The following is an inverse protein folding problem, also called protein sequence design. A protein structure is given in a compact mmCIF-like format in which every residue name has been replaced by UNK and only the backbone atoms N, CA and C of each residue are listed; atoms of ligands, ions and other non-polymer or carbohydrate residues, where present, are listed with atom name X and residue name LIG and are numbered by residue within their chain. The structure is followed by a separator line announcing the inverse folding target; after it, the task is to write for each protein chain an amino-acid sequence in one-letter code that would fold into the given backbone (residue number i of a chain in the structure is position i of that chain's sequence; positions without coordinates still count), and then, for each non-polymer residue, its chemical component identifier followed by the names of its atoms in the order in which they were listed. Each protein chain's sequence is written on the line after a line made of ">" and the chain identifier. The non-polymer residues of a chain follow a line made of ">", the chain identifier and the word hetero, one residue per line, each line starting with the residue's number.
data_IF_447022332163
#
_entry.id   IF_447022332163
#
_cell.length_a   1.000
_cell.length_b   1.000
_cell.length_c   1.000
_cell.angle_alpha   90.00
_cell.angle_beta   90.00
_cell.angle_gamma   90.00
#
_symmetry.space_group_name_H-M   'P 1'
#
loop_
_entity.id
_entity.type
_entity.pdbx_description
1 polymer ?
#
# COMPACT_ATOMS: atom_id res chain seq x y z
N UNK A 1 -49.19 1.27 7.98
CA UNK A 1 -48.28 2.42 8.89
C UNK A 1 -46.66 2.39 8.60
N UNK A 2 -46.04 1.63 7.55
CA UNK A 2 -45.07 1.63 6.99
C UNK A 2 -44.23 2.64 6.35
N UNK A 3 -44.76 3.36 5.78
CA UNK A 3 -43.88 4.21 4.62
C UNK A 3 -43.83 5.63 5.99
N UNK A 4 -44.43 5.89 6.76
CA UNK A 4 -44.07 6.91 8.03
C UNK A 4 -42.72 6.87 8.77
N UNK A 5 -42.59 5.73 8.87
CA UNK A 5 -41.00 4.93 10.18
C UNK A 5 -40.01 5.46 9.05
N UNK A 6 -39.87 5.37 7.82
CA UNK A 6 -38.73 5.28 6.59
C UNK A 6 -38.30 6.67 6.61
N UNK A 7 -39.45 7.45 6.16
CA UNK A 7 -38.63 8.84 6.55
C UNK A 7 -38.05 9.53 7.39
N UNK A 8 -38.73 9.27 8.51
CA UNK A 8 -38.43 9.71 9.65
C UNK A 8 -36.99 9.11 9.91
N UNK A 9 -36.14 8.20 9.78
CA UNK A 9 -35.18 7.53 9.74
C UNK A 9 -34.35 8.24 8.98
N UNK A 10 -34.68 8.45 7.45
CA UNK A 10 -34.01 9.33 6.74
C UNK A 10 -33.62 10.92 6.87
N UNK A 11 -34.39 11.28 7.25
CA UNK A 11 -34.55 12.64 7.91
C UNK A 11 -33.52 12.97 9.07
N UNK A 12 -33.71 11.87 9.77
CA UNK A 12 -32.52 11.78 11.23
C UNK A 12 -31.24 11.61 10.48
N UNK A 13 -31.11 10.59 9.65
CA UNK A 13 -29.22 10.41 9.04
C UNK A 13 -29.31 11.53 8.27
N UNK A 14 -29.80 12.64 8.00
CA UNK A 14 -29.54 14.16 6.73
C UNK A 14 -29.71 14.38 8.25
N UNK A 15 -29.95 15.15 9.01
CA UNK A 15 -29.81 15.68 10.01
C UNK A 15 -28.35 15.91 11.00
N UNK A 16 -28.05 14.16 11.37
CA UNK A 16 -26.35 13.63 11.92
C UNK A 16 -25.41 14.00 11.12
N UNK A 17 -26.05 13.45 9.31
CA UNK A 17 -24.60 14.62 8.49
C UNK A 17 -24.47 15.83 8.55
N UNK A 18 -25.72 16.70 8.58
CA UNK A 18 -25.29 18.17 8.71
C UNK A 18 -24.53 18.61 9.69
N UNK A 19 -24.36 17.81 10.67
CA UNK A 19 -23.64 18.90 12.25
C UNK A 19 -22.31 17.90 11.96
N UNK A 20 -22.25 16.88 11.26
CA UNK A 20 -20.88 16.61 10.49
C UNK A 20 -19.86 17.18 9.67
N UNK A 21 -20.99 18.07 8.88
CA UNK A 21 -20.27 18.01 7.83
C UNK A 21 -19.78 19.96 7.70
N UNK A 22 -20.50 20.25 9.39
CA UNK A 22 -19.93 21.81 9.61
C UNK A 22 -18.58 21.77 10.77
N UNK A 23 -18.77 20.51 11.57
CA UNK A 23 -17.74 20.07 11.95
C UNK A 23 -16.93 19.99 11.51
N UNK A 24 -16.63 19.18 9.77
CA UNK A 24 -15.55 18.51 9.37
C UNK A 24 -14.61 20.20 8.30
N UNK A 25 -15.89 20.73 8.35
CA UNK A 25 -15.56 22.19 7.40
C UNK A 25 -14.44 23.07 8.40
N UNK A 26 -15.40 23.49 9.88
CA UNK A 26 -14.34 24.15 10.23
C UNK A 26 -13.04 23.33 10.85
N UNK A 27 -12.74 22.00 10.66
CA UNK A 27 -11.77 21.20 10.84
C UNK A 27 -10.76 21.46 9.65
N UNK A 28 -11.44 21.50 8.13
CA UNK A 28 -10.46 22.23 7.10
C UNK A 28 -10.14 23.53 6.99
N UNK A 29 -10.89 24.66 7.46
CA UNK A 29 -10.81 26.39 7.51
C UNK A 29 -9.37 25.65 8.70
N UNK A 30 -9.60 25.71 9.61
CA UNK A 30 -8.25 25.65 10.45
C UNK A 30 -7.11 24.89 10.02
N UNK A 31 -7.36 23.53 9.20
CA UNK A 31 -6.17 23.03 8.52
C UNK A 31 -5.52 23.97 7.12
N UNK A 32 -6.15 24.75 6.39
CA UNK A 32 -5.95 26.17 5.73
C UNK A 32 -4.91 26.67 6.51
N UNK A 33 -5.32 27.28 7.83
CA UNK A 33 -4.75 28.49 8.63
C UNK A 33 -3.26 27.71 9.39
N UNK A 34 -3.61 26.66 9.66
CA UNK A 34 -1.76 25.88 10.08
C UNK A 34 -1.28 25.53 8.92
N UNK A 35 -1.62 25.61 7.59
CA UNK A 35 -0.40 25.40 6.57
C UNK A 35 0.49 26.73 6.32
N UNK A 36 0.16 27.63 7.20
CA UNK A 36 1.14 28.70 7.14
C UNK A 36 1.97 28.63 7.65
N UNK A 37 2.60 27.88 8.75
CA UNK A 37 3.59 27.27 9.85
C UNK A 37 4.53 25.94 9.19
N UNK A 38 4.98 25.51 7.96
CA UNK A 38 4.77 24.66 7.70
C UNK A 38 6.14 23.42 7.23
N UNK A 39 6.23 22.38 8.20
CA UNK A 39 6.81 20.94 7.95
C UNK A 39 5.75 20.13 7.02
N UNK A 40 4.60 20.02 6.74
CA UNK A 40 3.92 19.19 5.71
C UNK A 40 4.75 18.53 4.55
N UNK A 41 4.99 17.32 4.16
CA UNK A 41 5.58 16.74 3.59
C UNK A 41 4.72 15.94 3.06
N UNK A 42 4.63 16.81 1.40
CA UNK A 42 3.58 16.42 0.40
C UNK A 42 4.36 15.41 -0.56
N UNK A 43 3.99 14.47 -0.66
CA UNK A 43 4.75 13.22 -1.61
C UNK A 43 3.61 12.96 -3.03
N UNK A 44 3.74 14.06 -4.37
CA UNK A 44 3.02 13.52 -5.21
C UNK A 44 3.53 12.52 -6.20
N UNK A 45 2.24 11.48 -6.91
CA UNK A 45 2.64 10.73 -7.80
C UNK A 45 4.01 11.17 -8.83
N UNK A 46 3.85 12.37 -9.07
CA UNK A 46 4.91 13.00 -9.59
C UNK A 46 6.36 12.93 -9.54
N UNK A 47 6.36 12.73 -8.64
CA UNK A 47 7.42 12.10 -7.60
C UNK A 47 8.03 10.91 -7.11
N UNK A 48 7.00 10.20 -7.41
CA UNK A 48 7.17 8.22 -7.56
C UNK A 48 8.10 7.51 -8.56
N UNK A 49 9.25 7.02 -7.92
CA UNK A 49 9.90 6.23 -8.58
C UNK A 49 8.82 5.44 -9.86
N UNK A 50 9.67 5.59 -10.91
CA UNK A 50 8.76 4.86 -11.73
C UNK A 50 9.51 3.51 -11.89
N UNK A 51 8.49 2.22 -12.14
CA UNK A 51 8.24 1.00 -12.49
C UNK A 51 7.20 0.53 -11.72
N UNK A 52 7.30 -1.03 -11.68
CA UNK A 52 6.43 -1.71 -10.89
C UNK A 52 6.81 -1.57 -9.33
N UNK A 53 5.60 -1.53 -9.05
CA UNK A 53 5.28 -1.12 -7.66
C UNK A 53 4.70 -1.80 -6.84
N UNK A 54 4.77 -2.54 -5.88
CA UNK A 54 3.96 -4.00 -5.41
C UNK A 54 2.71 -3.46 -4.68
N UNK A 55 2.86 -1.97 -4.17
CA UNK A 55 1.71 -1.32 -2.52
C UNK A 55 2.35 0.17 -2.71
N UNK A 56 1.16 0.58 -2.03
CA UNK A 56 1.17 1.95 -1.86
C UNK A 56 2.97 2.18 -0.54
N UNK A 57 2.81 1.16 0.08
CA UNK A 57 4.27 1.59 1.10
C UNK A 57 5.25 1.71 0.00
N UNK A 58 5.26 1.06 -0.65
CA UNK A 58 6.66 1.27 -2.30
C UNK A 58 7.01 2.58 -1.96
N UNK A 59 5.76 2.75 -2.90
CA UNK A 59 5.95 4.63 -3.03
C UNK A 59 6.42 5.72 -2.02
N UNK A 60 5.95 5.54 -0.55
CA UNK A 60 6.54 6.08 0.53
C UNK A 60 8.17 6.18 0.82
N UNK A 61 8.76 4.69 0.34
CA UNK A 61 9.91 3.90 0.99
C UNK A 61 11.16 5.38 0.09
N UNK A 62 11.78 5.45 0.81
CA UNK A 62 13.09 7.05 0.53
C UNK A 62 12.42 8.01 0.27
N UNK A 63 11.15 8.43 0.12
CA UNK A 63 10.60 9.76 -0.75
C UNK A 63 10.36 11.08 0.68
N UNK A 64 10.78 10.50 2.33
CA UNK A 64 10.35 11.27 3.43
C UNK A 64 11.32 10.78 4.08
N UNK A 65 12.50 11.98 4.86
CA UNK A 65 13.30 11.82 5.93
C UNK A 65 12.98 11.67 7.16
N UNK A 66 13.16 10.41 8.05
CA UNK A 66 12.38 10.26 9.12
C UNK A 66 11.34 9.03 8.66
N UNK A 67 11.36 9.09 7.11
CA UNK A 67 10.17 7.49 7.31
C UNK A 67 10.78 6.28 7.22
N UNK A 68 10.90 5.67 7.99
CA UNK A 68 11.74 4.44 7.41
C UNK A 68 10.54 3.12 7.16
N UNK A 69 10.58 2.85 5.75
CA UNK A 69 9.45 1.50 5.23
C UNK A 69 10.67 0.12 5.15
N UNK A 70 10.25 -0.55 5.63
CA UNK A 70 10.78 -1.78 5.46
C UNK A 70 10.14 -2.82 5.00
N UNK A 71 10.37 -3.14 3.60
CA UNK A 71 9.95 -3.86 2.74
C UNK A 71 10.84 -5.51 2.69
N UNK A 72 10.09 -6.55 3.37
CA UNK A 72 10.75 -7.59 3.41
C UNK A 72 10.97 -8.45 2.34
N UNK A 73 10.89 -7.65 1.09
CA UNK A 73 11.34 -8.13 -0.71
C UNK A 73 9.81 -9.11 -0.84
N UNK A 74 10.22 -10.10 -1.61
CA UNK A 74 8.90 -10.92 -2.19
C UNK A 74 8.57 -11.95 -1.14
N UNK A 75 8.82 -11.71 -0.19
CA UNK A 75 8.24 -12.51 1.12
C UNK A 75 6.56 -11.82 1.51
N UNK A 76 5.73 -13.73 1.63
CA UNK A 76 4.37 -13.26 2.45
C UNK A 76 4.39 -12.09 3.19
N UNK A 77 5.50 -11.99 4.25
CA UNK A 77 5.41 -11.00 5.49
C UNK A 77 6.07 -9.46 4.60
N UNK A 78 5.86 -9.61 3.50
CA UNK A 78 6.04 -8.15 2.92
C UNK A 78 4.79 -7.49 3.55
N UNK A 79 3.60 -8.47 3.31
CA UNK A 79 2.42 -7.69 4.05
C UNK A 79 2.76 -7.47 5.48
N UNK A 80 3.63 -7.60 6.19
CA UNK A 80 3.86 -6.93 7.21
C UNK A 80 4.70 -5.96 6.98
N UNK A 81 4.55 -5.27 6.10
CA UNK A 81 5.99 -3.96 5.73
C UNK A 81 5.69 -3.10 7.51
N UNK A 82 6.70 -2.97 7.50
CA UNK A 82 6.89 -1.91 8.42
C UNK A 82 6.84 -0.85 7.95
N UNK A 83 6.20 0.22 8.64
CA UNK A 83 6.34 1.90 8.53
C UNK A 83 6.45 2.56 9.87
N UNK A 84 7.85 3.11 9.72
CA UNK A 84 7.91 4.08 11.44
C UNK A 84 8.33 5.52 10.69
N UNK A 85 7.62 6.31 11.53
CA UNK A 85 7.71 7.62 11.49
C UNK A 85 8.28 8.06 12.96
N UNK A 86 9.62 8.93 12.58
CA UNK A 86 11.08 8.92 13.44
C UNK A 86 11.30 7.83 14.48
N UNK A 87 11.05 6.87 13.87
CA UNK A 87 11.91 5.42 15.12
C UNK A 87 11.01 4.75 16.04
N UNK A 88 11.09 4.40 17.25
CA UNK A 88 10.89 3.53 18.14
C UNK A 88 10.47 4.71 18.86
N UNK A 89 8.65 5.03 19.39
CA UNK A 89 8.28 5.73 20.24
C UNK A 89 8.11 4.99 21.51
N UNK A 90 7.56 3.63 21.66
CA UNK A 90 7.22 3.04 22.76
C UNK A 90 7.63 1.14 22.81
N UNK A 91 8.21 1.31 23.94
CA UNK A 91 8.89 -0.83 24.07
C UNK A 91 7.94 -1.45 24.02
N UNK A 92 6.63 -1.03 24.82
CA UNK A 92 5.60 -1.99 24.98
C UNK A 92 4.41 -1.78 24.08
N UNK A 93 4.65 -0.26 23.66
CA UNK A 93 2.95 -0.37 22.73
C UNK A 93 3.36 -0.67 21.28
N UNK A 94 2.66 -0.45 20.04
CA UNK A 94 2.84 -0.35 18.43
C UNK A 94 3.30 0.94 18.50
N UNK A 95 4.06 0.81 17.06
CA UNK A 95 5.18 2.14 17.17
C UNK A 95 4.69 2.08 15.53
N UNK A 96 3.23 1.80 15.10
CA UNK A 96 2.89 1.84 13.84
C UNK A 96 2.06 3.17 13.76
N UNK A 97 2.72 3.93 12.80
CA UNK A 97 1.61 5.32 12.35
C UNK A 97 0.51 4.88 12.37
N UNK A 98 -0.45 6.15 12.45
CA UNK A 98 -2.09 6.15 12.32
C UNK A 98 -1.90 6.58 10.94
N UNK A 99 -3.02 5.63 10.35
CA UNK A 99 -3.16 5.62 8.86
C UNK A 99 -4.74 6.28 8.64
N UNK A 100 -4.57 7.41 7.99
CA UNK A 100 -6.01 7.78 7.70
C UNK A 100 -6.03 7.97 5.54
N UNK A 101 -7.02 7.29 5.16
CA UNK A 101 -7.54 7.06 3.91
C UNK A 101 -8.65 7.92 3.64
N UNK A 102 -8.71 9.23 2.91
CA UNK A 102 -9.53 9.84 2.43
C UNK A 102 -10.37 10.49 3.36
N UNK A 103 -9.55 10.74 4.21
CA UNK A 103 -10.37 11.18 5.67
C UNK A 103 -11.02 10.29 6.80
N UNK A 104 -10.83 8.95 6.57
CA UNK A 104 -11.20 7.50 7.07
C UNK A 104 -9.90 7.03 7.96
N UNK A 105 -10.18 6.50 9.02
CA UNK A 105 -8.95 5.86 10.51
C UNK A 105 -8.91 4.41 9.69
N UNK A 106 -7.67 4.61 9.28
CA UNK A 106 -7.74 2.55 8.86
C UNK A 106 -6.42 2.15 9.28
N UNK A 107 -5.72 1.29 8.65
CA UNK A 107 -4.43 0.71 9.05
C UNK A 107 -3.13 0.42 8.07
N UNK A 108 -2.21 -0.12 8.09
CA UNK A 108 -0.79 -0.52 7.26
C UNK A 108 -1.51 -1.60 6.13
N UNK A 109 -2.50 -2.09 6.60
CA UNK A 109 -2.73 -3.92 6.02
C UNK A 109 -4.11 -3.20 4.94
N UNK A 110 -4.28 -2.25 5.27
CA UNK A 110 -5.70 -1.84 4.30
C UNK A 110 -4.96 -0.52 3.47
N UNK A 111 -3.82 0.09 3.68
CA UNK A 111 -2.71 0.78 2.79
C UNK A 111 -2.25 0.24 2.08
N UNK A 112 -1.53 -1.05 2.15
CA UNK A 112 -0.97 -2.14 1.37
C UNK A 112 -1.53 -2.48 0.11
N UNK A 113 -3.28 -2.40 0.42
CA UNK A 113 -3.79 -2.88 -0.73
C UNK A 113 -4.53 -1.89 -1.56
N UNK A 114 -4.10 -0.53 -1.33
CA UNK A 114 -4.28 0.54 -2.62
C UNK A 114 -3.33 0.65 -3.27
N UNK A 115 -3.94 0.21 -4.81
CA UNK A 115 -3.42 0.58 -5.82
C UNK A 115 -2.39 2.10 -6.14
N UNK A 116 -1.20 2.07 -6.65
CA UNK A 116 -0.63 3.08 -6.22
C UNK A 116 -0.84 4.18 -7.42
N UNK A 117 -1.11 3.62 -8.27
CA UNK A 117 -1.62 4.80 -9.68
C UNK A 117 -2.77 5.14 -9.14
N UNK A 118 -3.63 5.07 -8.18
CA UNK A 118 -4.77 5.62 -7.16
C UNK A 118 -4.72 7.13 -6.44
N UNK A 119 -3.27 6.45 -6.15
CA UNK A 119 -2.96 7.99 -4.83
C UNK A 119 -2.59 8.99 -5.77
N UNK A 120 -3.52 9.96 -5.00
CA UNK A 120 -3.38 11.30 -5.62
C UNK A 120 -1.95 12.05 -4.75
N UNK A 121 -1.53 11.77 -3.28
CA UNK A 121 -0.99 12.46 -2.79
C UNK A 121 -1.28 11.27 -1.24
N UNK A 122 -0.14 11.98 -0.52
CA UNK A 122 0.92 11.27 0.93
C UNK A 122 1.12 12.85 1.78
N UNK A 123 0.51 12.62 3.00
CA UNK A 123 0.22 13.73 4.04
C UNK A 123 1.20 13.11 4.51
N UNK A 124 3.06 13.33 5.20
CA UNK A 124 2.99 12.97 6.74
C UNK A 124 3.13 13.68 7.58
N UNK A 125 2.60 13.60 8.65
CA UNK A 125 2.34 14.33 9.93
C UNK A 125 3.65 14.10 10.85
N UNK A 126 4.87 14.54 11.07
CA UNK A 126 5.27 13.83 11.91
C UNK A 126 5.63 14.91 13.51
N UNK A 127 5.41 16.30 13.47
CA UNK A 127 5.64 17.23 14.55
C UNK A 127 4.29 16.50 15.53
N UNK A 128 4.49 17.22 16.61
CA UNK A 128 4.18 16.85 17.46
C UNK A 128 2.39 17.77 17.81
N UNK A 129 2.72 19.24 17.22
CA UNK A 129 1.61 19.74 16.85
C UNK A 129 0.66 19.76 15.79
N UNK A 130 1.08 19.20 14.46
CA UNK A 130 0.35 18.37 13.41
C UNK A 130 -0.18 17.33 14.00
N UNK A 131 -0.19 16.30 14.78
CA UNK A 131 -0.63 15.22 15.27
C UNK A 131 -1.45 15.51 16.23
N UNK A 132 -1.21 16.32 17.19
CA UNK A 132 -2.09 16.77 18.51
C UNK A 132 -3.83 16.56 18.07
N UNK A 133 -3.99 17.05 16.92
CA UNK A 133 -5.64 16.60 16.91
C UNK A 133 -5.76 15.27 16.97
N UNK A 134 -4.99 13.88 16.32
CA UNK A 134 -5.49 12.52 16.54
C UNK A 134 -5.06 12.36 17.90
N UNK A 135 -4.83 12.63 18.61
CA UNK A 135 -4.55 12.62 19.97
C UNK A 135 -3.32 11.87 20.46
N UNK A 136 -3.89 10.21 21.00
CA UNK A 136 -2.74 9.52 21.62
C UNK A 136 -2.17 8.82 20.30
N UNK A 137 -3.45 8.36 19.43
CA UNK A 137 -2.88 7.55 18.01
C UNK A 137 -2.22 8.26 17.64
N UNK A 138 -2.32 9.61 17.34
CA UNK A 138 -1.06 10.23 16.55
C UNK A 138 -0.02 10.15 17.29
N UNK A 139 0.82 9.20 18.17
CA UNK A 139 1.69 9.59 18.99
C UNK A 139 3.05 8.83 17.58
N UNK A 140 2.90 8.08 17.09
CA UNK A 140 3.56 7.44 16.41
C UNK A 140 4.22 7.80 15.31
N UNK A 141 3.15 8.91 14.86
CA UNK A 141 3.23 10.36 13.28
C UNK A 141 1.80 9.45 12.87
N UNK A 142 1.33 10.25 11.96
CA UNK A 142 0.41 10.30 10.91
C UNK A 142 0.77 10.13 9.62
N UNK A 143 0.24 9.26 8.27
CA UNK A 143 0.09 9.08 7.28
C UNK A 143 -1.01 9.42 6.55
N UNK A 144 -1.15 10.46 6.04
CA UNK A 144 -2.58 10.60 5.14
C UNK A 144 -2.41 10.40 3.90
N UNK A 145 -3.62 10.18 3.71
CA UNK A 145 -3.52 9.28 1.84
C UNK A 145 -4.62 10.18 1.14
N UNK A 146 -4.65 11.05 0.34
CA UNK A 146 -5.65 11.16 -0.71
C UNK A 146 -5.77 10.49 -2.03
N UNK A 147 -6.59 9.49 -2.11
CA UNK A 147 -6.71 8.90 -3.25
C UNK A 147 -7.59 9.86 -4.78
N UNK A 148 -7.16 9.23 -5.75
CA UNK A 148 -7.42 10.22 -6.91
C UNK A 148 -9.00 10.32 -7.07
N UNK A 149 -9.90 11.28 -7.23
CA UNK A 149 -11.12 11.36 -7.19
C UNK A 149 -11.37 11.94 -8.69
N UNK A 150 -12.52 11.80 -9.26
CA UNK A 150 -13.50 11.91 -10.03
C UNK A 150 -13.17 13.72 -10.37
N UNK A 151 -12.82 13.88 -11.82
CA UNK A 151 -12.50 15.70 -11.79
C UNK A 151 -13.72 15.90 -12.60
N UNK A 152 -14.75 16.82 -12.27
CA UNK A 152 -15.78 17.79 -12.58
C UNK A 152 -15.50 18.12 -14.47
N UNK A 153 -14.77 17.52 -15.09
CA UNK A 153 -14.33 18.01 -16.16
C UNK A 153 -14.17 17.39 -17.29
N UNK A 154 -15.51 16.54 -18.02
CA UNK A 154 -15.53 15.93 -19.11
C UNK A 154 -15.27 14.35 -19.11
N UNK A 155 -15.35 13.77 -19.87
CA UNK A 155 -15.15 12.27 -19.44
C UNK A 155 -13.92 11.50 -19.80
N UNK A 156 -13.12 11.38 -18.45
CA UNK A 156 -11.68 11.06 -19.51
C UNK A 156 -11.20 9.28 -18.64
N UNK A 157 -10.41 8.64 -19.94
CA UNK A 157 -10.14 7.64 -19.15
C UNK A 157 -8.58 7.09 -19.41
N UNK A 158 -7.75 6.69 -18.26
CA UNK A 158 -6.36 6.54 -18.14
C UNK A 158 -6.12 4.73 -18.41
N UNK A 159 -5.23 4.87 -18.49
CA UNK A 159 -4.35 2.98 -18.57
C UNK A 159 -3.27 3.49 -18.29
N UNK A 160 -2.18 2.94 -17.18
CA UNK A 160 -1.29 2.38 -16.87
C UNK A 160 -0.76 1.04 -17.11
N UNK A 161 -0.06 0.70 -17.42
CA UNK A 161 0.51 -0.36 -17.70
C UNK A 161 2.13 -0.51 -17.47
N UNK A 162 2.32 -1.73 -16.78
CA UNK A 162 3.79 -1.81 -16.67
C UNK A 162 4.45 -3.17 -16.93
N UNK A 163 5.01 -3.56 -17.80
CA UNK A 163 5.82 -4.77 -17.50
C UNK A 163 7.08 -4.99 -17.41
N UNK A 164 8.05 -5.97 -16.21
CA UNK A 164 8.91 -6.05 -15.94
C UNK A 164 9.46 -7.45 -15.90
N UNK A 165 10.93 -8.03 -15.89
CA UNK A 165 11.31 -8.62 -15.79
C UNK A 165 12.33 -9.36 -14.40
N UNK A 166 12.24 -10.05 -13.46
CA UNK A 166 13.53 -10.54 -12.26
C UNK A 166 14.24 -11.17 -12.73
N UNK A 167 14.97 -10.95 -12.43
CA UNK A 167 16.89 -11.93 -12.71
C UNK A 167 17.32 -11.97 -11.69
N UNK A 168 17.76 -12.94 -10.71
CA UNK A 168 18.74 -12.49 -9.24
C UNK A 168 20.14 -12.28 -9.99
N UNK A 169 20.99 -11.22 -9.30
CA UNK A 169 21.73 -10.49 -9.77
C UNK A 169 23.27 -11.29 -8.98
N UNK A 170 23.29 -11.92 -8.45
CA UNK A 170 24.48 -12.32 -7.46
C UNK A 170 23.89 -13.72 -7.04
N UNK A 171 24.61 -15.13 -6.95
CA UNK A 171 24.33 -16.17 -6.20
C UNK A 171 25.29 -15.91 -5.04
N UNK A 172 25.14 -16.84 -3.86
CA UNK A 172 25.88 -16.62 -3.15
C UNK A 172 26.94 -18.27 -3.56
N UNK A 173 27.75 -17.67 -3.41
CA UNK A 173 29.23 -19.09 -3.98
C UNK A 173 28.62 -19.99 -3.04
N UNK A 174 28.32 -20.95 -3.08
CA UNK A 174 28.36 -22.38 -2.71
C UNK A 174 29.49 -23.20 -2.72
N UNK A 175 30.50 -24.15 -2.16
CA UNK A 175 30.91 -25.05 -2.44
C UNK A 175 29.99 -26.18 -3.55
N UNK A 176 30.75 -26.89 -4.71
CA UNK A 176 29.66 -28.02 -5.44
C UNK A 176 30.01 -29.18 -4.71
N UNK A 177 29.47 -29.78 -5.28
CA UNK A 177 29.50 -31.51 -4.80
C UNK A 177 30.96 -32.11 -4.52
N UNK A 178 31.61 -31.85 -5.28
CA UNK A 178 32.93 -32.17 -5.33
C UNK A 178 34.03 -31.40 -4.36
N UNK A 179 33.63 -30.19 -4.39
CA UNK A 179 34.37 -29.30 -3.93
C UNK A 179 34.52 -29.30 -1.89
N UNK A 180 32.48 -29.75 -1.66
CA UNK A 180 32.39 -29.80 -0.38
C UNK A 180 33.61 -31.15 0.10
N UNK A 181 33.01 -32.49 -0.97
CA UNK A 181 33.92 -33.34 -0.41
C UNK A 181 35.31 -33.26 -0.39
N UNK A 182 35.99 -32.67 -1.01
CA UNK A 182 37.44 -32.50 -0.63
C UNK A 182 37.86 -31.67 0.05
N UNK A 183 37.21 -30.59 1.04
CA UNK A 183 36.99 -29.81 1.97
C UNK A 183 36.62 -30.47 2.94
N UNK A 184 35.67 -31.22 3.35
CA UNK A 184 35.48 -32.18 4.80
C UNK A 184 36.36 -33.21 4.60
N UNK A 185 36.92 -33.85 3.39
CA UNK A 185 37.90 -34.92 3.90
C UNK A 185 39.09 -34.28 4.31
N UNK A 186 39.99 -33.27 3.96
CA UNK A 186 41.01 -31.59 4.24
C UNK A 186 40.31 -31.73 5.81
N UNK A 187 39.15 -31.59 6.41
CA UNK A 187 39.16 -30.94 7.69
C UNK A 187 38.64 -32.58 8.01
N UNK A 188 38.72 -33.52 8.01
CA UNK A 188 38.37 -34.84 8.55
C UNK A 188 37.58 -35.13 9.23
N UNK A 189 36.31 -34.45 8.72
CA UNK A 189 34.95 -34.26 9.00
C UNK A 189 34.00 -35.36 8.26
N UNK A 190 33.26 -36.01 9.14
CA UNK A 190 32.15 -36.96 8.69
C UNK A 190 31.29 -36.59 7.96
N UNK A 191 31.35 -37.25 6.52
CA UNK A 191 30.24 -36.80 5.44
C UNK A 191 29.43 -38.13 4.74
N UNK A 192 28.17 -38.06 4.39
CA UNK A 192 27.70 -38.92 3.35
C UNK A 192 27.78 -38.52 1.86
N UNK A 193 28.24 -39.54 1.03
CA UNK A 193 28.46 -38.78 -0.08
C UNK A 193 27.24 -39.52 -0.94
N UNK A 194 26.38 -38.89 -1.24
CA UNK A 194 24.67 -39.42 -2.23
C UNK A 194 25.18 -39.47 -3.25
N UNK A 195 26.31 -38.95 -3.84
CA UNK A 195 27.26 -39.26 -5.58
C UNK A 195 26.20 -37.90 -5.95
N UNK A 196 25.46 -37.30 -5.57
CA UNK A 196 24.58 -35.88 -6.63
C UNK A 196 25.28 -35.26 -6.19
N UNK A 197 25.30 -34.00 -7.64
CA UNK A 197 25.92 -32.84 -7.62
C UNK A 197 24.70 -31.73 -8.13
N UNK A 198 23.80 -31.31 -7.66
CA UNK A 198 22.85 -30.86 -8.34
C UNK A 198 22.46 -29.38 -7.20
N UNK A 199 22.71 -28.04 -8.22
CA UNK A 199 22.63 -27.19 -7.97
C UNK A 199 20.99 -26.59 -7.84
N UNK A 200 20.95 -26.38 -6.39
CA UNK A 200 19.88 -26.38 -5.83
C UNK A 200 19.27 -24.74 -6.00
N UNK A 201 20.25 -23.78 -6.15
CA UNK A 201 19.98 -22.77 -6.65
C UNK A 201 18.86 -22.46 -7.79
N UNK A 202 19.56 -23.38 -8.55
CA UNK A 202 18.97 -23.05 -10.17
C UNK A 202 17.65 -23.89 -10.08
N UNK A 203 17.72 -24.68 -9.65
CA UNK A 203 16.24 -25.85 -9.34
C UNK A 203 14.92 -25.01 -8.66
N UNK A 204 15.41 -24.02 -7.96
CA UNK A 204 14.40 -23.04 -6.91
C UNK A 204 14.30 -22.17 -8.00
N UNK A 205 14.83 -21.65 -8.40
CA UNK A 205 14.80 -20.16 -9.20
C UNK A 205 14.54 -19.83 -10.55
N UNK A 206 14.12 -19.21 -11.13
CA UNK A 206 12.97 -18.81 -12.19
C UNK A 206 13.99 -17.13 -12.30
N UNK A 207 13.48 -16.81 -14.28
CA UNK A 207 13.38 -15.78 -14.47
C UNK A 207 11.99 -15.20 -14.01
N UNK A 208 12.00 -14.42 -12.83
CA UNK A 208 10.51 -13.72 -12.51
C UNK A 208 9.84 -12.86 -13.42
N UNK A 209 8.58 -12.54 -13.43
CA UNK A 209 7.76 -12.01 -14.07
C UNK A 209 6.98 -11.03 -13.73
N UNK A 210 6.47 -9.39 -13.44
CA UNK A 210 5.89 -8.96 -12.93
C UNK A 210 4.90 -8.16 -14.13
N UNK A 211 3.52 -8.43 -14.08
CA UNK A 211 2.79 -7.60 -15.09
C UNK A 211 1.55 -6.87 -14.20
N UNK A 212 1.42 -5.45 -14.64
CA UNK A 212 0.61 -4.85 -13.75
C UNK A 212 -0.24 -3.96 -15.02
N UNK A 213 -1.58 -3.60 -14.91
CA UNK A 213 -2.47 -2.94 -15.83
C UNK A 213 -3.33 -1.91 -14.72
N UNK A 214 -3.71 -0.92 -14.81
CA UNK A 214 -4.69 -0.32 -14.17
C UNK A 214 -5.32 0.47 -14.96
N UNK A 215 -6.56 0.39 -15.28
CA UNK A 215 -7.78 1.19 -16.32
C UNK A 215 -8.22 2.21 -15.30
N UNK A 216 -8.68 3.02 -15.69
CA UNK A 216 -9.34 4.63 -14.51
C UNK A 216 -10.71 5.26 -15.36
N UNK A 217 -12.06 5.27 -15.15
CA UNK A 217 -12.91 6.14 -15.92
C UNK A 217 -12.90 7.65 -14.94
N UNK A 218 -13.05 8.41 -15.42
CA UNK A 218 -13.25 9.39 -14.24
C UNK A 218 -14.39 10.29 -15.49
N UNK A 219 -15.09 11.32 -14.35
CA UNK A 219 -15.69 12.55 -15.34
C UNK A 219 -16.90 12.81 -14.47
N UNK A 220 -17.88 13.90 -14.68
CA UNK A 220 -18.53 14.55 -14.00
C UNK A 220 -18.97 16.00 -14.53
N UNK A 221 -19.47 16.66 -13.34
CA UNK A 221 -20.25 18.20 -13.48
C UNK A 221 -19.47 19.04 -12.73
N UNK A 222 -20.12 19.94 -12.67
CA UNK A 222 -20.00 21.35 -11.62
C UNK A 222 -20.31 20.55 -9.62
N UNK A 223 -21.53 20.09 -9.95
CA UNK A 223 -22.10 19.21 -9.12
C UNK A 223 -22.04 17.76 -8.97
N UNK A 224 -21.42 17.02 -10.20
CA UNK A 224 -21.77 15.79 -9.66
C UNK A 224 -20.07 15.25 -10.16
N UNK A 225 -18.90 14.29 -9.49
CA UNK A 225 -18.19 13.48 -9.95
C UNK A 225 -17.72 11.90 -9.69
N UNK A 226 -17.74 11.39 -10.34
CA UNK A 226 -17.43 9.94 -10.51
C UNK A 226 -15.84 9.73 -11.36
N UNK A 227 -15.60 8.12 -10.23
CA UNK A 227 -14.39 7.87 -11.14
C UNK A 227 -14.37 6.54 -10.18
N UNK A 228 -14.06 5.45 -11.67
CA UNK A 228 -14.33 4.15 -11.53
C UNK A 228 -12.80 3.90 -12.13
N UNK A 229 -11.45 2.75 -11.48
CA UNK A 229 -10.48 2.46 -10.96
C UNK A 229 -10.13 0.86 -11.35
N UNK A 230 -9.57 0.27 -11.84
CA UNK A 230 -9.43 -1.16 -12.29
C UNK A 230 -7.84 -1.09 -12.02
N UNK A 231 -6.94 -1.98 -11.09
CA UNK A 231 -6.22 -2.60 -11.09
C UNK A 231 -5.88 -4.25 -10.88
N UNK A 232 -4.86 -4.79 -12.03
CA UNK A 232 -4.52 -5.98 -11.78
C UNK A 232 -3.14 -6.18 -11.89
N UNK A 233 -2.94 -6.97 -11.03
CA UNK A 233 -1.36 -7.21 -10.68
C UNK A 233 -0.80 -8.53 -10.50
N UNK A 234 -0.37 -9.30 -11.80
CA UNK A 234 0.61 -11.04 -11.39
C UNK A 234 2.03 -10.46 -11.70
N UNK A 235 2.65 -11.48 -10.37
CA UNK A 235 4.03 -11.14 -10.69
C UNK A 235 4.20 -12.74 -9.62
N UNK A 236 4.76 -13.32 -10.55
CA UNK A 236 5.85 -14.22 -10.39
C UNK A 236 6.87 -14.58 -10.43
N UNK A 237 7.60 -14.31 -8.71
CA UNK A 237 8.74 -13.83 -8.12
C UNK A 237 9.19 -14.71 -8.92
N UNK A 238 11.55 -14.33 -8.67
CA UNK A 238 12.15 -15.44 -8.70
C UNK A 238 12.63 -16.64 -7.91
N UNK A 239 11.78 -16.78 -7.13
CA UNK A 239 11.54 -17.94 -6.36
C UNK A 239 10.16 -18.97 -6.84
N UNK A 240 10.17 -19.86 -7.40
CA UNK A 240 9.33 -20.77 -8.10
C UNK A 240 7.95 -20.81 -7.52
N UNK A 241 7.73 -20.89 -6.70
CA UNK A 241 6.60 -21.07 -5.65
C UNK A 241 6.26 -19.80 -5.32
N UNK A 242 6.69 -19.02 -5.20
CA UNK A 242 6.22 -17.46 -4.93
C UNK A 242 5.47 -16.99 -5.77
N UNK A 243 4.25 -16.52 -6.08
CA UNK A 243 3.52 -15.67 -6.83
C UNK A 243 2.39 -15.87 -5.96
N UNK A 244 2.21 -13.74 -6.83
CA UNK A 244 1.23 -13.14 -6.01
C UNK A 244 -0.21 -12.33 -7.68
N UNK A 245 -1.02 -12.55 -7.42
CA UNK A 245 -1.98 -12.23 -7.96
C UNK A 245 -2.53 -11.10 -7.11
N UNK A 246 -3.30 -9.77 -7.91
CA UNK A 246 -4.07 -8.67 -7.08
C UNK A 246 -4.67 -8.23 -7.88
N UNK A 247 -6.35 -8.07 -7.39
CA UNK A 247 -7.15 -7.59 -8.42
C UNK A 247 -8.00 -6.32 -7.15
N UNK A 248 -7.94 -5.48 -7.64
CA UNK A 248 -8.30 -4.01 -6.91
C UNK A 248 -9.62 -3.20 -7.78
N UNK A 249 -10.62 -2.99 -7.13
CA UNK A 249 -11.66 -2.40 -8.01
C UNK A 249 -11.89 -1.09 -6.88
N UNK A 250 -11.84 -0.20 -7.27
CA UNK A 250 -12.60 1.19 -6.69
C UNK A 250 -13.65 1.93 -7.62
N UNK A 251 -14.68 2.18 -6.88
CA UNK A 251 -15.85 3.13 -7.17
C UNK A 251 -15.71 3.93 -6.02
N UNK A 252 -15.73 5.55 -6.99
CA UNK A 252 -15.85 6.99 -5.93
C UNK A 252 -16.86 7.05 -6.78
N UNK A 253 -17.48 8.28 -6.04
CA UNK A 253 -18.69 9.06 -6.56
C UNK A 253 -18.83 10.34 -5.58
N UNK A 254 -19.21 11.83 -5.82
CA UNK A 254 -19.54 13.01 -4.79
C UNK A 254 -20.75 13.45 -5.88
N UNK A 255 -21.50 13.67 -5.04
CA UNK A 255 -23.04 14.51 -5.58
C UNK A 255 -23.07 15.52 -4.38
N UNK A 256 -22.96 16.93 -4.80
CA UNK A 256 -23.38 18.40 -4.19
C UNK A 256 -24.87 18.41 -4.73
N UNK A 257 -25.93 19.02 -4.11
CA UNK A 257 -27.15 19.06 -3.64
C UNK A 257 -27.34 20.53 -3.29
N UNK A 258 -28.32 21.33 -3.29
CA UNK A 258 -28.45 22.45 -3.03
C UNK A 258 -27.85 23.35 -3.24
N UNK A 259 -26.96 23.81 -3.84
CA UNK A 259 -26.24 24.68 -4.21
C UNK A 259 -24.58 24.82 -3.45
N UNK A 260 -24.49 23.54 -3.49
CA UNK A 260 -23.09 22.89 -2.67
C UNK A 260 -23.17 22.74 -1.34
N UNK A 261 -24.62 22.97 -0.45
CA UNK A 261 -24.84 23.20 0.93
C UNK A 261 -24.69 21.36 1.35
N UNK A 262 -25.14 20.25 0.83
CA UNK A 262 -25.30 18.98 0.99
C UNK A 262 -24.48 18.60 -0.21
N UNK A 263 -23.12 18.15 -0.04
CA UNK A 263 -21.85 17.21 -0.29
C UNK A 263 -22.25 15.49 -0.14
N UNK A 264 -22.63 14.68 -0.74
CA UNK A 264 -22.09 13.26 -0.25
C UNK A 264 -21.46 12.60 -1.26
N UNK A 265 -20.13 12.01 -0.23
CA UNK A 265 -19.47 11.47 -1.08
C UNK A 265 -19.79 9.58 -0.71
N UNK A 266 -19.86 8.99 -1.93
CA UNK A 266 -19.80 7.78 -1.57
C UNK A 266 -18.80 7.30 -2.28
N UNK A 267 -18.21 5.72 -1.83
CA UNK A 267 -17.09 5.19 -2.17
C UNK A 267 -16.90 3.81 -2.00
N UNK A 268 -16.58 2.95 -3.39
CA UNK A 268 -16.85 1.28 -2.68
C UNK A 268 -15.25 0.89 -2.99
N UNK A 269 -14.58 -0.06 -2.47
CA UNK A 269 -13.37 -0.53 -2.52
C UNK A 269 -13.89 -2.00 -2.65
N UNK A 270 -12.95 -2.41 -3.19
CA UNK A 270 -13.04 -4.18 -3.74
C UNK A 270 -11.50 -4.72 -3.57
N UNK A 271 -10.96 -5.56 -2.60
CA UNK A 271 -9.95 -6.08 -3.00
C UNK A 271 -9.89 -7.52 -3.18
N UNK A 272 -8.62 -8.06 -3.66
CA UNK A 272 -8.70 -9.87 -4.08
C UNK A 272 -7.55 -10.27 -3.85
N UNK A 273 -6.61 -10.81 -3.34
CA UNK A 273 -5.72 -11.36 -3.48
C UNK A 273 -5.49 -12.90 -3.49
N UNK A 274 -4.49 -13.21 -4.51
CA UNK A 274 -4.05 -14.74 -4.35
C UNK A 274 -3.24 -14.75 -4.32
N UNK A 275 -1.96 -15.38 -3.11
CA UNK A 275 -0.46 -15.86 -3.10
C UNK A 275 -0.58 -17.26 -2.82
N UNK A 276 0.64 -17.74 -3.61
CA UNK A 276 1.31 -19.17 -3.32
C UNK A 276 2.59 -18.76 -2.73
N UNK A 277 2.73 -18.80 -1.66
CA UNK A 277 3.98 -18.63 -0.64
C UNK A 277 4.58 -19.56 0.05
N UNK A 278 5.81 -19.73 0.25
CA UNK A 278 6.88 -20.84 1.32
C UNK A 278 6.61 -19.93 2.28
N UNK A 279 6.41 -20.66 3.46
CA UNK A 279 6.46 -19.66 5.14
C UNK A 279 7.62 -19.31 5.13
N UNK A 280 8.96 -19.64 4.70
CA UNK A 280 10.26 -19.37 4.84
C UNK A 280 11.05 -19.45 3.88
N UNK A 281 11.03 -18.40 2.92
CA UNK A 281 12.51 -18.46 1.82
C UNK A 281 13.77 -19.21 2.30
N UNK A 282 13.64 -18.50 3.62
CA UNK A 282 15.39 -18.59 3.85
C UNK A 282 15.76 -19.71 3.99
N UNK A 283 14.24 -20.42 5.05
CA UNK A 283 14.45 -22.34 4.92
C UNK A 283 14.74 -22.66 3.68
N UNK A 284 14.39 -22.20 2.75
CA UNK A 284 14.37 -23.21 1.40
C UNK A 284 16.35 -22.85 1.09
N UNK A 285 16.43 -22.00 1.28
CA UNK A 285 17.47 -21.46 0.78
C UNK A 285 18.86 -22.12 1.42
N UNK A 286 18.76 -22.09 2.78
CA UNK A 286 19.54 -22.96 3.94
C UNK A 286 18.97 -24.91 3.57
N UNK A 287 18.75 -25.13 3.52
CA UNK A 287 18.07 -26.45 3.28
C UNK A 287 18.36 -27.30 2.20
N UNK A 288 18.97 -26.03 0.88
CA UNK A 288 19.23 -26.70 -0.67
C UNK A 288 20.67 -26.56 -0.48
N UNK A 289 21.66 -26.18 0.58
CA UNK A 289 22.97 -26.87 0.78
C UNK A 289 23.05 -28.25 1.10
#
# INVERSE_FOLDING_TARGET
>A
MGRVSLCLVIMFFICSAQKIDAQVQNIREKQDTISATKSLEHIRPENIKKGPLNNALDVLSGQSAGVNVTTNGTDRLAMLNSIRVRGTTSIMGGNDPLVIIDGVTSDIATLSTIYPADIESFTILKNATETAMYGSRGASGVIEIKTKKGTGRGFEISYDGNYGFESMYKHLQMLNGPEYIATAEALGLDYNNGGYNTNFHDVITRTGLIHQHHLAFSGGSENSNYRASFGFMDHNTIVKVNDYRNLVVKLDATQKAFDGRLVGDFGVYGYSSKIHDIFDTRILFYSAV
#
